data_IF_797164086860
#
_entry.id   IF_797164086860
#
_cell.length_a   1.000
_cell.length_b   1.000
_cell.length_c   1.000
_cell.angle_alpha   90.00
_cell.angle_beta   90.00
_cell.angle_gamma   90.00
#
_symmetry.space_group_name_H-M   'P 1'
#
loop_
_entity.id
_entity.type
_entity.pdbx_description
1 polymer ?
#
# COMPACT_ATOMS: atom_id res chain seq x y z
N UNK A 1 -13.79 -3.69 -3.83
CA UNK A 1 -13.49 -4.67 -4.62
C UNK A 1 -12.43 -3.88 -5.41
N UNK A 2 -11.52 -3.43 -5.59
CA UNK A 2 -10.66 -2.72 -6.99
C UNK A 2 -9.42 -3.31 -7.38
N UNK A 3 -9.42 -4.51 -6.77
CA UNK A 3 -8.42 -5.43 -7.13
C UNK A 3 -8.65 -7.11 -7.32
N UNK A 4 -9.84 -7.77 -6.94
CA UNK A 4 -9.80 -8.90 -6.92
C UNK A 4 -10.66 -8.96 -8.52
N UNK A 5 -11.79 -8.64 -8.73
CA UNK A 5 -12.37 -8.31 -9.81
C UNK A 5 -11.12 -8.39 -11.28
N UNK A 6 -10.84 -7.42 -11.22
CA UNK A 6 -9.01 -7.16 -12.50
C UNK A 6 -8.14 -8.47 -12.00
N UNK A 7 -7.97 -8.85 -11.20
CA UNK A 7 -7.07 -10.22 -11.09
C UNK A 7 -7.68 -11.40 -11.18
N UNK A 8 -8.35 -11.85 -10.90
CA UNK A 8 -9.73 -13.04 -11.25
C UNK A 8 -10.39 -13.00 -12.64
N UNK A 9 -10.60 -11.78 -13.09
CA UNK A 9 -11.33 -11.79 -14.88
C UNK A 9 -10.01 -11.78 -15.54
N UNK A 10 -8.72 -11.62 -15.30
CA UNK A 10 -7.29 -11.63 -16.09
C UNK A 10 -6.90 -13.19 -15.92
N UNK A 11 -6.79 -13.38 -14.68
CA UNK A 11 -6.84 -15.44 -14.32
C UNK A 11 -7.71 -15.86 -15.33
N UNK A 12 -8.80 -16.19 -15.28
CA UNK A 12 -10.28 -16.29 -16.24
C UNK A 12 -9.94 -15.83 -17.27
N UNK A 13 -9.24 -15.24 -18.13
CA UNK A 13 -9.68 -15.08 -19.67
C UNK A 13 -8.23 -15.61 -20.11
N UNK A 14 -7.23 -16.13 -19.27
CA UNK A 14 -5.69 -16.58 -20.01
C UNK A 14 -5.58 -17.72 -19.21
N UNK A 15 -6.65 -18.16 -18.55
CA UNK A 15 -5.92 -19.67 -18.03
C UNK A 15 -6.50 -21.07 -19.05
N UNK A 16 -6.02 -21.86 -19.37
CA UNK A 16 -5.63 -22.75 -20.43
C UNK A 16 -7.14 -23.61 -20.20
N UNK A 17 -7.61 -23.91 -18.76
CA UNK A 17 -9.05 -24.54 -18.93
C UNK A 17 -9.87 -23.41 -18.65
N UNK A 18 -9.81 -22.59 -19.15
CA UNK A 18 -11.09 -21.30 -19.22
C UNK A 18 -11.22 -21.15 -20.22
N UNK A 19 -10.59 -19.93 -20.35
CA UNK A 19 -11.10 -19.05 -22.32
C UNK A 19 -9.63 -19.27 -22.37
N UNK A 20 -8.38 -19.19 -22.35
CA UNK A 20 -7.42 -19.79 -23.15
C UNK A 20 -6.86 -18.54 -23.84
N UNK A 21 -7.25 -17.36 -23.67
CA UNK A 21 -6.79 -16.51 -24.39
C UNK A 21 -5.12 -16.08 -24.54
N UNK A 22 -4.67 -15.51 -25.46
CA UNK A 22 -3.48 -14.92 -25.21
C UNK A 22 -2.92 -13.52 -23.93
N UNK A 23 -2.12 -13.21 -23.36
CA UNK A 23 -2.13 -12.05 -22.35
C UNK A 23 -1.97 -10.84 -23.19
N UNK A 24 -1.81 -10.85 -24.19
CA UNK A 24 -2.62 -9.80 -25.54
C UNK A 24 -3.68 -9.45 -25.54
N UNK A 25 -4.43 -10.31 -25.81
CA UNK A 25 -5.88 -10.54 -26.02
C UNK A 25 -7.08 -9.98 -24.76
N UNK A 26 -6.18 -10.60 -23.73
CA UNK A 26 -6.76 -10.36 -22.39
C UNK A 26 -6.63 -8.78 -22.19
N UNK A 27 -5.70 -8.36 -22.55
CA UNK A 27 -5.23 -7.20 -21.83
C UNK A 27 -5.99 -5.60 -22.82
N UNK A 28 -6.34 -6.49 -24.13
CA UNK A 28 -7.35 -5.60 -24.99
C UNK A 28 -8.72 -5.96 -24.63
N UNK A 29 -9.23 -6.98 -23.82
CA UNK A 29 -10.77 -6.99 -23.16
C UNK A 29 -10.26 -6.21 -22.51
N UNK A 30 -9.74 -6.48 -21.61
CA UNK A 30 -9.80 -5.34 -19.93
C UNK A 30 -9.48 -4.36 -20.29
N UNK A 31 -9.48 -3.24 -21.39
CA UNK A 31 -9.30 -2.50 -21.92
C UNK A 31 -10.73 -1.77 -21.56
N UNK A 32 -11.48 -2.25 -21.55
CA UNK A 32 -12.89 -1.37 -21.36
C UNK A 32 -12.85 -1.46 -19.45
N UNK A 33 -12.16 -1.54 -18.96
CA UNK A 33 -12.71 -1.40 -17.49
C UNK A 33 -12.38 0.15 -17.12
N UNK A 34 -10.67 0.22 -17.97
CA UNK A 34 -10.67 1.79 -18.13
C UNK A 34 -11.41 2.63 -18.53
N UNK A 35 -11.45 2.13 -19.86
CA UNK A 35 -12.67 3.30 -20.43
C UNK A 35 -14.24 3.58 -20.04
N UNK A 36 -14.45 2.58 -19.12
CA UNK A 36 -15.67 2.06 -18.17
C UNK A 36 -15.30 3.69 -17.43
N UNK A 37 -14.26 3.62 -16.77
CA UNK A 37 -13.81 4.79 -15.54
C UNK A 37 -13.98 6.25 -16.16
N UNK A 38 -13.21 5.91 -16.90
CA UNK A 38 -13.07 7.72 -17.87
C UNK A 38 -14.25 7.95 -18.08
N UNK A 39 -15.34 7.46 -18.55
CA UNK A 39 -17.20 7.44 -18.93
C UNK A 39 -17.64 8.00 -17.49
N UNK A 40 -17.70 6.83 -16.66
CA UNK A 40 -18.70 7.14 -15.34
C UNK A 40 -17.96 8.70 -14.49
N UNK A 41 -16.17 8.78 -14.62
CA UNK A 41 -16.13 10.36 -14.01
C UNK A 41 -16.42 10.82 -14.74
N UNK A 42 -16.36 10.95 -16.01
CA UNK A 42 -16.75 12.75 -16.64
C UNK A 42 -18.50 12.82 -16.93
N UNK A 43 -19.42 11.57 -16.85
CA UNK A 43 -20.22 11.61 -17.73
C UNK A 43 -21.65 10.93 -16.33
N UNK A 44 -21.15 10.63 -15.11
CA UNK A 44 -21.96 9.79 -14.14
C UNK A 44 -21.82 10.50 -12.52
N UNK A 45 -20.10 11.00 -12.60
CA UNK A 45 -20.00 11.83 -11.59
C UNK A 45 -20.43 13.40 -11.12
N UNK A 46 -21.55 13.43 -10.61
CA UNK A 46 -21.65 15.51 -10.20
C UNK A 46 -20.32 15.65 -9.67
N UNK A 47 -20.26 16.97 -10.37
CA UNK A 47 -19.06 17.93 -10.09
C UNK A 47 -19.45 18.65 -8.26
N UNK A 48 -19.09 18.29 -7.29
CA UNK A 48 -19.18 18.93 -6.39
C UNK A 48 -18.73 20.21 -6.18
N UNK A 49 -19.23 21.40 -6.15
CA UNK A 49 -18.16 22.66 -6.05
C UNK A 49 -17.84 23.24 -4.90
N UNK A 50 -17.63 22.44 -4.30
CA UNK A 50 -17.55 22.55 -2.75
C UNK A 50 -16.07 22.42 -2.15
N UNK A 51 -14.99 22.81 -3.13
CA UNK A 51 -13.22 22.94 -3.22
C UNK A 51 -13.43 24.43 -3.57
N UNK A 52 -13.38 25.61 -2.36
CA UNK A 52 -12.17 26.85 -2.54
C UNK A 52 -11.24 26.69 -3.52
N UNK A 53 -11.74 27.15 -4.71
CA UNK A 53 -10.38 27.02 -5.70
C UNK A 53 -9.67 28.32 -4.96
N UNK A 54 -8.02 27.98 -4.58
CA UNK A 54 -6.93 28.41 -4.58
C UNK A 54 -6.65 29.50 -5.38
N UNK A 55 -7.23 30.63 -5.51
CA UNK A 55 -6.81 31.48 -6.82
C UNK A 55 -5.57 32.14 -6.40
N UNK A 56 -4.16 31.95 -7.12
CA UNK A 56 -3.47 32.38 -7.73
C UNK A 56 -3.65 33.56 -8.07
N UNK A 57 -3.93 34.48 -7.41
CA UNK A 57 -3.95 36.08 -8.17
C UNK A 57 -3.04 36.02 -8.42
N UNK A 58 -2.62 36.18 -9.87
CA UNK A 58 -1.56 37.12 -10.72
C UNK A 58 -1.12 38.20 -10.84
N UNK A 59 -0.98 39.05 -9.93
CA UNK A 59 -0.78 40.65 -9.78
C UNK A 59 -0.18 40.91 -11.21
N UNK A 60 -0.84 40.70 -12.46
CA UNK A 60 -0.51 41.82 -13.60
C UNK A 60 -0.96 43.25 -13.70
N UNK A 61 -0.06 44.26 -13.69
CA UNK A 61 -0.26 45.61 -13.80
C UNK A 61 -0.90 45.78 -14.67
N UNK A 62 -1.92 46.85 -14.25
CA UNK A 62 -2.05 47.80 -15.48
C UNK A 62 -2.79 48.92 -14.66
N UNK A 63 -2.69 50.41 -15.26
CA UNK A 63 -2.98 51.81 -14.15
C UNK A 63 -3.94 52.16 -14.93
N UNK A 64 -5.29 53.32 -14.11
CA UNK A 64 -6.01 54.24 -14.12
C UNK A 64 -6.79 54.47 -13.19
N UNK A 65 -6.59 55.35 -11.68
CA UNK A 65 -7.05 57.04 -11.85
C UNK A 65 -8.62 57.11 -11.90
N UNK A 66 -9.15 57.27 -10.81
CA UNK A 66 -8.58 58.56 -9.51
C UNK A 66 -10.05 58.56 -8.87
N UNK A 67 -10.10 59.01 -7.57
CA UNK A 67 -10.36 60.20 -6.99
C UNK A 67 -10.31 59.98 -5.47
N UNK A 68 -9.72 60.78 -4.73
CA UNK A 68 -9.89 61.76 -3.66
C UNK A 68 -10.74 61.04 -2.48
N UNK A 69 -10.89 61.05 -1.14
CA UNK A 69 -9.65 62.03 0.17
C UNK A 69 -10.52 61.41 1.11
N UNK A 70 -10.08 61.37 2.35
CA UNK A 70 -9.78 62.30 3.38
C UNK A 70 -9.40 61.67 4.84
N UNK A 71 -7.73 61.20 4.92
CA UNK A 71 -7.47 61.20 6.83
C UNK A 71 -6.58 60.17 6.60
N UNK A 72 -5.41 60.27 7.60
CA UNK A 72 -4.67 60.72 7.74
C UNK A 72 -3.00 60.07 8.80
N UNK A 73 -2.08 60.52 8.15
CA UNK A 73 -0.91 60.21 9.20
C UNK A 73 0.12 58.72 8.81
N UNK A 74 0.99 58.62 8.14
CA UNK A 74 1.77 57.36 8.23
C UNK A 74 3.23 58.25 8.63
N UNK A 75 4.20 57.51 9.42
CA UNK A 75 5.50 56.81 8.71
C UNK A 75 5.63 55.52 9.31
N UNK A 76 5.75 54.40 9.11
CA UNK A 76 6.92 53.84 7.87
C UNK A 76 6.92 52.24 7.97
N UNK A 77 7.30 52.32 6.89
CA UNK A 77 7.56 51.06 5.87
C UNK A 77 8.60 50.20 6.98
N UNK A 78 8.23 49.22 7.41
CA UNK A 78 9.26 47.73 7.83
C UNK A 78 8.99 46.60 7.58
N UNK A 79 9.05 45.51 6.98
CA UNK A 79 9.37 44.53 6.31
C UNK A 79 8.04 43.53 6.15
N UNK A 80 7.56 43.72 5.19
CA UNK A 80 5.93 42.62 4.35
C UNK A 80 6.77 41.04 4.00
N UNK A 81 8.42 41.32 3.84
CA UNK A 81 9.08 40.43 3.38
C UNK A 81 9.76 38.68 4.70
N UNK A 82 9.81 39.75 5.63
CA UNK A 82 10.49 39.32 7.01
C UNK A 82 9.38 38.45 7.49
N UNK A 83 8.16 38.33 7.10
CA UNK A 83 7.17 37.84 7.43
C UNK A 83 6.34 36.30 6.91
N UNK A 84 6.59 36.53 5.53
CA UNK A 84 6.52 35.16 4.44
C UNK A 84 7.32 34.08 5.21
N UNK A 85 8.70 34.84 5.44
CA UNK A 85 9.66 33.91 5.37
C UNK A 85 9.88 33.02 6.68
N UNK A 86 9.51 33.79 7.50
CA UNK A 86 9.36 33.08 9.02
C UNK A 86 7.83 32.62 9.43
N UNK A 87 7.07 32.75 9.01
CA UNK A 87 5.82 32.09 9.25
C UNK A 87 5.60 30.71 8.29
N UNK A 88 6.21 30.84 6.99
CA UNK A 88 6.55 29.53 6.16
C UNK A 88 7.34 28.46 6.84
N UNK A 89 8.62 29.24 7.38
CA UNK A 89 9.42 28.19 8.27
C UNK A 89 8.82 27.79 9.51
N UNK A 90 8.40 29.02 10.50
CA UNK A 90 7.46 28.30 11.52
C UNK A 90 6.52 27.16 10.85
N UNK A 91 5.46 27.47 9.96
CA UNK A 91 4.66 26.41 9.39
C UNK A 91 5.88 24.56 9.09
N UNK A 92 6.94 25.01 8.35
CA UNK A 92 7.09 23.51 7.72
C UNK A 92 7.85 23.25 9.42
N UNK A 93 8.82 24.28 9.98
CA UNK A 93 9.03 23.45 11.54
C UNK A 93 7.88 22.62 11.93
N UNK A 94 6.53 23.37 12.24
CA UNK A 94 5.41 22.73 12.48
C UNK A 94 4.61 21.67 11.91
N UNK A 95 4.91 21.68 10.76
CA UNK A 95 4.75 20.11 10.04
C UNK A 95 5.58 18.99 10.13
N UNK A 96 6.82 19.78 10.23
CA UNK A 96 7.77 18.90 10.33
C UNK A 96 7.84 17.87 11.99
N UNK A 97 7.56 18.79 12.94
CA UNK A 97 7.25 17.91 14.30
C UNK A 97 5.55 17.25 14.09
N UNK A 98 5.10 17.25 13.09
CA UNK A 98 3.57 16.40 12.89
C UNK A 98 3.91 15.25 12.33
N UNK A 99 4.90 15.70 11.44
CA UNK A 99 5.37 14.27 10.84
C UNK A 99 6.56 13.52 11.17
N UNK A 100 7.40 13.85 12.35
CA UNK A 100 7.88 13.59 13.10
C UNK A 100 7.28 12.62 14.28
N UNK A 101 6.03 13.00 14.83
CA UNK A 101 4.96 12.03 16.05
C UNK A 101 4.17 11.22 14.56
N UNK A 102 4.08 11.28 13.20
CA UNK A 102 3.55 10.03 12.38
C UNK A 102 4.54 9.26 12.11
N UNK A 103 5.50 9.52 12.00
CA UNK A 103 7.11 8.37 12.18
C UNK A 103 6.62 6.81 12.54
N UNK A 104 5.86 6.56 13.66
CA UNK A 104 5.49 5.71 14.49
C UNK A 104 4.42 4.94 13.29
N UNK A 105 3.68 5.44 12.75
CA UNK A 105 2.98 5.16 12.05
C UNK A 105 3.72 4.79 10.39
N UNK A 106 4.26 5.44 10.42
CA UNK A 106 4.64 5.45 8.99
C UNK A 106 5.69 4.33 8.62
N UNK A 107 6.63 4.15 9.10
CA UNK A 107 7.74 3.24 9.51
C UNK A 107 7.26 2.45 9.28
N UNK A 108 6.40 1.54 10.32
CA UNK A 108 6.13 0.19 10.08
C UNK A 108 5.34 -0.02 8.85
N UNK A 109 4.23 0.85 8.29
CA UNK A 109 3.67 0.96 7.10
C UNK A 109 4.61 0.52 5.89
N UNK A 110 5.28 1.34 5.66
CA UNK A 110 6.33 1.97 4.94
C UNK A 110 6.95 0.31 4.70
N UNK A 111 7.68 -0.51 5.86
CA UNK A 111 8.32 -1.66 5.76
C UNK A 111 7.13 -2.87 5.55
N UNK A 112 6.31 -2.68 5.51
CA UNK A 112 5.24 -4.02 5.72
C UNK A 112 5.15 -3.36 3.90
N UNK A 113 4.87 -2.88 3.48
CA UNK A 113 4.62 -2.46 2.08
C UNK A 113 6.06 -2.83 1.06
N UNK A 114 6.97 -2.36 1.56
CA UNK A 114 8.36 -2.65 1.34
C UNK A 114 8.59 -4.04 0.93
N UNK A 115 8.30 -5.05 2.47
CA UNK A 115 8.43 -6.36 2.26
C UNK A 115 7.16 -7.36 1.06
N UNK A 116 6.23 -6.50 1.35
CA UNK A 116 4.62 -7.18 1.18
C UNK A 116 5.39 -6.89 -1.07
N UNK A 117 5.62 -6.03 -1.45
CA UNK A 117 5.86 -6.03 -2.79
C UNK A 117 7.30 -6.77 -2.98
N UNK A 118 7.87 -6.57 -1.90
CA UNK A 118 9.54 -7.70 -2.47
C UNK A 118 9.17 -8.96 -2.84
N UNK A 119 7.78 -9.28 -1.96
CA UNK A 119 7.97 -10.83 -1.93
C UNK A 119 6.90 -11.03 -3.21
N UNK A 120 5.96 -10.04 -3.39
CA UNK A 120 5.38 -10.40 -5.12
C UNK A 120 5.05 -10.08 -5.96
N UNK A 121 6.36 -8.90 -6.30
CA UNK A 121 6.70 -8.80 -7.36
C UNK A 121 8.18 -9.19 -7.56
N UNK A 122 8.90 -9.41 -6.65
CA UNK A 122 10.29 -9.71 -6.57
C UNK A 122 10.55 -11.08 -6.56
N UNK A 123 10.16 -12.18 -5.30
CA UNK A 123 10.30 -12.86 -4.93
C UNK A 123 9.35 -14.68 -5.57
N UNK A 124 7.73 -13.72 -5.85
CA UNK A 124 6.98 -14.96 -6.18
C UNK A 124 7.38 -15.55 -7.79
N UNK A 125 7.18 -14.95 -8.45
CA UNK A 125 8.05 -14.91 -10.00
C UNK A 125 9.37 -15.80 -10.03
N UNK A 126 10.13 -15.98 -9.15
CA UNK A 126 11.39 -17.30 -9.03
C UNK A 126 10.80 -18.24 -8.89
N UNK A 127 9.61 -18.41 -7.96
CA UNK A 127 9.01 -19.57 -7.09
C UNK A 127 7.78 -20.74 -8.16
N UNK A 128 9.05 -21.15 -8.94
CA UNK A 128 8.25 -21.99 -10.00
C UNK A 128 8.29 -23.77 -9.80
N UNK A 129 7.38 -23.96 -9.52
CA UNK A 129 7.50 -25.78 -9.12
C UNK A 129 7.05 -26.57 -10.27
N UNK A 130 7.60 -27.38 -10.69
CA UNK A 130 7.62 -28.15 -11.53
C UNK A 130 5.81 -29.30 -11.81
N UNK A 131 5.94 -30.04 -12.73
CA UNK A 131 4.85 -30.49 -13.37
C UNK A 131 3.85 -31.36 -12.22
N UNK A 132 4.50 -31.84 -11.33
CA UNK A 132 4.13 -32.88 -10.62
C UNK A 132 4.32 -32.21 -9.08
N UNK A 133 4.51 -30.70 -8.70
CA UNK A 133 4.53 -30.22 -7.22
C UNK A 133 3.34 -29.29 -7.77
N UNK A 134 3.58 -28.65 -8.95
CA UNK A 134 2.43 -27.49 -9.26
C UNK A 134 0.76 -28.19 -10.07
N UNK A 135 0.71 -29.31 -9.90
CA UNK A 135 -1.05 -29.73 -9.97
C UNK A 135 -1.22 -30.05 -11.68
N UNK A 136 0.20 -29.66 -12.21
CA UNK A 136 -0.17 -29.75 -14.23
C UNK A 136 -0.05 -28.51 -14.79
N UNK A 137 0.16 -27.64 -13.80
CA UNK A 137 -0.08 -25.85 -13.70
C UNK A 137 1.18 -25.22 -14.88
N UNK A 138 0.88 -24.78 -15.52
CA UNK A 138 2.11 -24.23 -15.75
C UNK A 138 2.61 -22.70 -15.48
N UNK A 139 3.90 -22.66 -15.23
CA UNK A 139 4.52 -21.64 -14.51
C UNK A 139 3.88 -20.39 -14.69
N UNK A 140 3.87 -19.54 -15.64
CA UNK A 140 2.69 -18.74 -15.90
C UNK A 140 1.55 -18.85 -15.44
N UNK A 141 0.48 -19.86 -15.42
CA UNK A 141 -0.78 -20.01 -14.70
C UNK A 141 -0.07 -20.05 -12.68
N UNK A 142 0.54 -20.83 -12.33
CA UNK A 142 1.08 -20.71 -10.72
C UNK A 142 1.59 -18.86 -10.46
N UNK A 143 1.98 -18.32 -11.56
CA UNK A 143 1.85 -16.61 -10.79
C UNK A 143 1.12 -16.17 -10.57
N UNK A 144 0.25 -16.38 -11.81
CA UNK A 144 -1.41 -15.47 -12.09
C UNK A 144 -2.33 -16.01 -10.81
N UNK A 145 -2.26 -17.24 -10.55
CA UNK A 145 -2.94 -17.55 -9.33
C UNK A 145 -2.93 -17.24 -7.74
N UNK A 146 -1.33 -17.22 -7.70
CA UNK A 146 -0.53 -16.22 -6.33
C UNK A 146 -1.25 -14.98 -6.50
N UNK A 147 -1.26 -14.41 -7.56
CA UNK A 147 -1.42 -12.71 -7.78
C UNK A 147 -3.22 -12.71 -7.66
N UNK A 148 -4.08 -13.58 -7.62
CA UNK A 148 -5.25 -13.78 -7.41
C UNK A 148 -5.70 -14.06 -5.89
N UNK A 149 -4.33 -15.18 -5.29
CA UNK A 149 -5.22 -15.78 -4.03
C UNK A 149 -4.68 -14.30 -2.85
N UNK A 150 -3.34 -13.87 -3.58
CA UNK A 150 -3.26 -12.45 -2.70
C UNK A 150 -4.11 -11.70 -2.40
N UNK A 151 -4.56 -11.08 -3.66
CA UNK A 151 -5.94 -9.94 -3.64
C UNK A 151 -7.07 -10.15 -3.39
N UNK A 152 -7.37 -11.90 -2.69
CA UNK A 152 -8.75 -12.14 -2.30
C UNK A 152 -8.20 -11.82 -0.59
N UNK A 153 -7.08 -12.28 -0.52
CA UNK A 153 -6.85 -12.34 1.19
C UNK A 153 -6.78 -10.40 1.42
N UNK A 154 -6.32 -9.93 0.61
CA UNK A 154 -6.49 -8.39 0.89
C UNK A 154 -7.93 -7.56 0.74
N UNK A 155 -8.59 -8.20 -0.18
CA UNK A 155 -9.53 -7.88 -0.04
C UNK A 155 -10.83 -8.20 0.89
N UNK A 156 -10.78 -9.79 1.42
CA UNK A 156 -11.16 -10.28 2.94
C UNK A 156 -11.17 -8.98 3.85
N UNK A 157 -9.77 -9.44 4.41
CA UNK A 157 -9.02 -8.45 5.16
C UNK A 157 -9.57 -6.64 5.32
N UNK A 158 -9.57 -6.24 3.90
CA UNK A 158 -10.17 -5.14 3.86
C UNK A 158 -11.52 -4.65 4.03
N UNK A 159 -12.35 -5.62 3.76
CA UNK A 159 -13.45 -5.58 4.02
C UNK A 159 -14.34 -6.03 5.39
N UNK A 160 -13.20 -7.42 6.14
CA UNK A 160 -13.81 -7.49 7.58
C UNK A 160 -13.79 -6.65 8.70
N UNK A 161 -13.14 -5.50 8.55
CA UNK A 161 -13.14 -4.51 9.21
C UNK A 161 -14.23 -3.35 10.08
N UNK A 162 -15.23 -3.93 9.09
CA UNK A 162 -16.27 -3.20 9.89
C UNK A 162 -17.58 -4.38 10.65
N UNK A 163 -17.35 -5.57 10.35
CA UNK A 163 -17.82 -7.12 10.81
C UNK A 163 -16.79 -7.84 12.24
N UNK A 164 -16.09 -7.68 11.88
CA UNK A 164 -14.98 -8.40 12.99
C UNK A 164 -13.83 -7.30 13.02
N UNK A 165 -13.63 -6.76 13.71
CA UNK A 165 -11.80 -5.97 13.91
C UNK A 165 -10.92 -7.36 14.31
N UNK A 166 -10.64 -7.72 13.05
CA UNK A 166 -9.49 -9.15 13.17
C UNK A 166 -8.69 -9.00 13.97
N UNK A 167 -8.00 -9.35 15.00
CA UNK A 167 -7.26 -9.32 15.96
C UNK A 167 -6.08 -9.47 15.50
N UNK A 168 -5.09 -8.87 14.74
CA UNK A 168 -4.65 -9.33 13.80
C UNK A 168 -3.65 -10.08 14.17
N UNK A 169 -3.04 -10.06 15.65
CA UNK A 169 -2.35 -11.04 16.14
C UNK A 169 -2.40 -12.46 16.07
N UNK A 170 -4.21 -12.90 16.00
CA UNK A 170 -4.10 -14.67 16.13
C UNK A 170 -3.88 -14.78 14.77
N UNK A 171 -3.76 -13.95 13.42
CA UNK A 171 -3.58 -14.45 12.60
C UNK A 171 -2.15 -14.18 12.10
N UNK A 172 -1.43 -13.09 12.88
CA UNK A 172 -0.32 -13.12 12.40
C UNK A 172 0.79 -14.47 13.58
N UNK A 173 -0.21 -14.92 14.27
CA UNK A 173 0.84 -16.07 15.19
C UNK A 173 0.31 -17.25 14.93
N UNK A 174 -0.52 -17.86 13.51
CA UNK A 174 -0.45 -19.04 13.16
C UNK A 174 1.18 -19.79 12.59
N UNK A 175 1.55 -19.51 12.30
CA UNK A 175 2.72 -19.46 11.98
C UNK A 175 3.21 -20.05 12.96
N UNK A 176 3.76 -19.00 13.98
CA UNK A 176 4.30 -19.36 15.00
C UNK A 176 4.06 -20.40 16.00
N UNK A 177 2.59 -20.50 16.04
CA UNK A 177 1.73 -21.78 16.58
C UNK A 177 2.32 -22.97 16.09
N UNK A 178 2.93 -23.08 14.90
CA UNK A 178 3.62 -24.41 14.39
C UNK A 178 4.99 -24.93 15.04
N UNK A 179 5.57 -23.76 15.57
CA UNK A 179 7.21 -23.97 16.32
C UNK A 179 6.74 -23.74 18.05
N UNK A 180 5.92 -23.63 18.87
CA UNK A 180 5.61 -23.82 20.21
C UNK A 180 4.83 -24.38 20.71
N UNK A 181 4.60 -25.70 21.29
CA UNK A 181 3.40 -26.38 21.47
C UNK A 181 2.91 -25.13 22.46
N UNK A 182 1.66 -24.95 22.61
CA UNK A 182 0.69 -23.99 23.91
C UNK A 182 1.10 -24.21 25.01
N UNK A 183 1.22 -22.94 25.38
CA UNK A 183 1.08 -22.53 27.26
C UNK A 183 0.37 -21.44 27.10
N UNK A 184 -0.98 -21.11 27.74
CA UNK A 184 -1.72 -20.27 28.37
C UNK A 184 -1.78 -19.19 27.69
N UNK A 185 -3.05 -19.05 27.09
CA UNK A 185 -3.66 -17.49 26.58
C UNK A 185 -5.09 -16.99 27.69
N UNK A 186 -4.63 -16.06 28.61
CA UNK A 186 -5.60 -14.73 28.39
C UNK A 186 -6.07 -13.96 27.57
N UNK A 187 -6.98 -14.20 27.68
CA UNK A 187 -7.59 -12.70 26.40
C UNK A 187 -7.41 -11.73 26.85
N UNK A 188 -6.44 -11.05 26.79
CA UNK A 188 -6.15 -9.35 27.43
C UNK A 188 -6.32 -8.52 25.99
N UNK A 189 -6.88 -7.54 25.92
CA UNK A 189 -7.17 -6.15 25.83
C UNK A 189 -6.23 -5.52 25.16
N UNK A 190 -5.47 -6.07 24.29
CA UNK A 190 -4.00 -5.72 24.01
C UNK A 190 -4.17 -4.50 22.96
N UNK A 191 -4.21 -3.63 23.53
CA UNK A 191 -3.98 -1.85 22.52
C UNK A 191 -2.83 -1.94 21.44
N UNK A 192 -4.16 -1.94 20.68
CA UNK A 192 -3.23 -1.97 18.91
C UNK A 192 -2.10 -1.45 18.92
N UNK A 193 -1.37 -0.28 19.68
CA UNK A 193 -0.36 0.69 19.97
C UNK A 193 0.77 -0.18 20.08
N UNK A 194 0.53 -1.44 20.76
CA UNK A 194 1.87 -2.22 21.51
C UNK A 194 1.83 -3.53 20.56
N UNK A 195 1.05 -3.76 19.95
CA UNK A 195 1.29 -4.80 18.49
C UNK A 195 2.04 -4.79 17.86
N UNK A 196 2.60 -3.52 17.05
CA UNK A 196 2.75 -2.73 16.26
C UNK A 196 4.53 -3.36 15.51
N UNK A 197 5.34 -3.03 16.75
CA UNK A 197 6.48 -3.95 16.41
C UNK A 197 6.38 -5.28 16.79
N UNK A 198 5.40 -6.16 17.42
CA UNK A 198 4.95 -7.57 16.01
C UNK A 198 4.65 -7.63 15.30
N UNK A 199 4.12 -7.27 14.77
CA UNK A 199 3.95 -6.95 13.05
C UNK A 199 5.04 -6.87 12.21
N UNK A 200 5.71 -5.85 12.56
CA UNK A 200 6.58 -5.73 11.89
C UNK A 200 7.52 -6.83 12.01
N UNK A 201 7.74 -7.33 13.16
CA UNK A 201 9.01 -8.81 13.33
C UNK A 201 8.45 -9.91 12.52
N UNK A 202 7.03 -9.91 12.45
CA UNK A 202 6.33 -11.18 11.90
C UNK A 202 6.57 -10.88 10.06
N UNK A 203 6.19 -9.74 9.50
CA UNK A 203 6.67 -8.86 8.36
C UNK A 203 8.23 -9.05 7.84
N UNK A 204 9.07 -9.07 8.58
CA UNK A 204 10.51 -9.38 8.07
C UNK A 204 10.71 -10.77 8.42
N UNK A 205 9.83 -11.70 9.59
CA UNK A 205 10.15 -13.11 9.12
C UNK A 205 9.50 -13.73 7.73
N UNK A 206 8.58 -13.25 7.52
CA UNK A 206 7.95 -13.80 6.05
C UNK A 206 8.72 -13.43 5.16
N UNK A 207 9.34 -12.54 5.24
CA UNK A 207 10.11 -11.61 4.27
C UNK A 207 11.54 -12.79 3.95
N UNK A 208 11.89 -12.93 5.09
CA UNK A 208 13.46 -13.77 4.90
C UNK A 208 12.73 -15.08 4.63
N UNK A 209 11.49 -15.37 5.25
CA UNK A 209 11.47 -16.88 4.78
C UNK A 209 11.13 -17.13 3.14
N UNK A 210 10.13 -16.69 2.20
CA UNK A 210 10.52 -16.47 1.49
C UNK A 210 11.61 -16.03 0.34
N UNK A 211 12.57 -15.42 1.07
CA UNK A 211 13.72 -15.04 0.19
C UNK A 211 14.58 -15.68 0.69
N UNK A 212 14.69 -17.16 1.61
CA UNK A 212 15.16 -17.89 1.53
C UNK A 212 14.24 -19.42 1.13
N UNK A 213 13.08 -19.72 0.53
CA UNK A 213 12.64 -20.14 0.12
C UNK A 213 12.89 -19.69 -1.81
N UNK A 214 13.05 -18.65 -2.03
CA UNK A 214 13.59 -18.21 -3.21
C UNK A 214 14.79 -18.77 -3.64
N UNK A 215 15.50 -18.82 -2.30
CA UNK A 215 16.98 -18.89 -2.93
C UNK A 215 16.91 -20.90 -2.88
N UNK A 216 16.99 -20.82 -1.74
CA UNK A 216 16.94 -22.53 -1.16
C UNK A 216 15.48 -23.74 -1.83
N UNK A 217 15.04 -23.32 -2.45
CA UNK A 217 13.79 -23.63 -3.04
C UNK A 217 12.86 -25.19 -2.11
N UNK A 218 12.90 -24.60 -0.25
CA UNK A 218 12.75 -26.14 0.36
C UNK A 218 10.84 -26.46 0.56
N UNK A 219 10.30 -25.44 -0.29
CA UNK A 219 9.07 -25.52 -0.05
C UNK A 219 8.30 -26.55 -1.00
N UNK A 220 7.75 -27.52 -0.94
CA UNK A 220 7.83 -28.66 -2.05
C UNK A 220 6.66 -28.65 -2.57
N UNK A 221 5.62 -27.63 -2.00
CA UNK A 221 4.34 -27.62 -2.95
C UNK A 221 3.72 -25.99 -3.44
N UNK A 222 3.00 -26.34 -4.54
CA UNK A 222 2.33 -24.99 -5.12
C UNK A 222 0.72 -24.54 -4.34
N UNK A 223 0.60 -25.93 -3.60
CA UNK A 223 -0.63 -24.85 -2.58
C UNK A 223 -0.30 -24.42 -1.22
N UNK A 224 0.94 -24.96 -0.96
CA UNK A 224 1.59 -24.64 0.90
C UNK A 224 1.91 -22.76 0.36
N UNK A 225 2.42 -22.62 -1.13
CA UNK A 225 3.08 -21.24 -1.27
C UNK A 225 1.51 -20.75 -1.52
N UNK A 226 0.68 -21.04 -2.00
CA UNK A 226 -0.68 -20.42 -2.19
C UNK A 226 -1.47 -20.56 -0.91
N UNK A 227 -1.34 -20.87 -0.16
CA UNK A 227 -1.91 -20.64 1.06
C UNK A 227 -1.21 -19.15 2.13
N UNK A 228 0.54 -19.35 2.08
CA UNK A 228 1.08 -18.49 2.40
C UNK A 228 0.87 -17.13 1.62
N UNK A 229 0.33 -17.19 0.28
CA UNK A 229 0.43 -15.30 -0.29
C UNK A 229 -0.80 -14.95 0.27
N UNK A 230 -1.89 -15.97 0.43
CA UNK A 230 -3.18 -15.67 0.27
C UNK A 230 -3.17 -14.85 2.18
N UNK A 231 -1.98 -15.58 2.86
CA UNK A 231 -2.12 -14.90 4.32
C UNK A 231 -1.47 -13.85 4.31
N UNK A 232 -0.30 -13.76 3.78
CA UNK A 232 0.43 -12.26 3.62
C UNK A 232 -0.63 -11.17 2.79
N UNK A 233 -1.63 -11.52 2.23
CA UNK A 233 -2.55 -10.67 1.80
C UNK A 233 -3.37 -10.26 2.85
N UNK A 234 -4.09 -10.92 3.63
CA UNK A 234 -4.76 -10.81 5.02
C UNK A 234 -3.96 -9.99 5.93
N UNK A 235 -2.92 -10.11 6.27
CA UNK A 235 -2.02 -9.13 6.84
C UNK A 235 -1.81 -8.14 6.20
N UNK A 236 -1.43 -7.67 4.87
CA UNK A 236 -1.14 -6.58 3.91
C UNK A 236 -2.02 -5.81 4.31
N UNK A 237 -3.24 -6.32 3.69
CA UNK A 237 -4.66 -5.49 3.96
C UNK A 237 -5.37 -4.86 5.19
N UNK A 238 -4.53 -5.78 6.35
CA UNK A 238 -4.96 -5.60 7.50
C UNK A 238 -4.20 -4.61 8.19
N UNK A 239 -3.06 -4.41 7.93
CA UNK A 239 -2.32 -3.48 9.02
C UNK A 239 -2.46 -2.27 8.06
N UNK A 240 -2.89 -1.89 6.62
CA UNK A 240 -2.79 -0.95 6.51
C UNK A 240 -4.91 -0.41 6.73
N UNK A 241 -5.89 -0.83 6.94
CA UNK A 241 -6.74 -0.27 7.43
C UNK A 241 -7.15 -0.15 8.47
N UNK A 242 -6.15 -1.15 9.80
CA UNK A 242 -6.23 -0.85 10.88
C UNK A 242 -5.32 1.01 11.08
N UNK A 243 -4.15 0.46 10.21
CA UNK A 243 -3.45 2.15 10.44
C UNK A 243 -4.57 3.59 9.80
N UNK A 244 -4.69 3.36 9.07
CA UNK A 244 -5.61 4.23 8.37
C UNK A 244 -6.40 4.71 9.48
N UNK A 245 -7.48 3.47 9.51
CA UNK A 245 -8.96 3.93 10.79
C UNK A 245 -8.05 4.25 12.05
N UNK A 246 -7.29 3.89 12.85
CA UNK A 246 -6.06 4.64 14.07
C UNK A 246 -6.25 6.04 13.89
N UNK A 247 -5.67 6.58 12.58
CA UNK A 247 -5.89 7.94 12.37
C UNK A 247 -6.45 8.70 12.27
N UNK A 248 -7.67 7.61 11.49
CA UNK A 248 -8.81 8.51 11.39
C UNK A 248 -9.58 8.69 12.66
N UNK A 249 -9.69 8.46 13.56
CA UNK A 249 -10.19 8.39 14.99
C UNK A 249 -9.27 9.43 15.63
N UNK A 250 -7.72 9.02 15.91
CA UNK A 250 -7.25 9.60 17.03
C UNK A 250 -6.42 10.92 16.76
N UNK A 251 -6.36 11.13 15.23
CA UNK A 251 -6.14 12.71 14.98
C UNK A 251 -6.81 13.97 14.67
N UNK A 252 -6.29 14.35 15.47
CA UNK A 252 -7.34 16.09 15.13
C UNK A 252 -7.90 16.73 13.71
N UNK A 253 -9.07 16.47 13.93
CA UNK A 253 -9.45 16.92 12.17
C UNK A 253 -8.71 17.99 11.49
N UNK A 254 -8.16 18.61 12.25
CA UNK A 254 -7.81 20.07 10.95
C UNK A 254 -6.29 19.56 10.90
N UNK A 255 -5.62 18.67 11.11
CA UNK A 255 -4.62 18.36 10.55
C UNK A 255 -4.69 16.72 10.02
N UNK A 256 -5.65 15.89 10.14
CA UNK A 256 -5.87 14.66 9.63
C UNK A 256 -5.96 14.65 8.20
N UNK A 257 -6.17 15.18 7.26
CA UNK A 257 -6.15 15.55 5.65
C UNK A 257 -4.16 15.22 5.65
N UNK A 258 -4.08 16.09 6.17
CA UNK A 258 -2.05 16.53 5.83
C UNK A 258 -1.71 14.60 6.24
N UNK A 259 -2.13 14.29 7.84
CA UNK A 259 -1.55 13.16 7.89
C UNK A 259 -1.57 11.61 7.35
N UNK A 260 -2.93 11.84 6.64
CA UNK A 260 -3.51 10.76 5.88
C UNK A 260 -2.51 10.67 4.33
N UNK A 261 -2.30 11.53 3.91
CA UNK A 261 -1.31 12.36 2.99
C UNK A 261 -0.37 12.00 3.08
N UNK A 262 0.45 12.59 4.32
CA UNK A 262 1.85 12.25 4.35
C UNK A 262 2.23 10.45 5.01
N UNK A 263 1.18 9.88 5.42
CA UNK A 263 1.33 8.69 5.67
C UNK A 263 0.84 7.64 4.49
N UNK A 264 0.38 8.06 3.57
CA UNK A 264 0.36 7.36 2.29
C UNK A 264 1.58 7.60 1.27
N UNK A 265 2.00 8.53 1.42
CA UNK A 265 3.60 8.73 0.54
C UNK A 265 4.43 7.52 1.25
N UNK A 266 4.53 7.18 2.70
CA UNK A 266 5.14 6.37 3.36
C UNK A 266 5.10 4.86 2.86
N UNK A 267 3.56 4.12 2.45
CA UNK A 267 3.28 3.46 1.33
C UNK A 267 3.72 3.38 0.16
N UNK A 268 3.56 4.37 -1.16
CA UNK A 268 4.02 4.67 -1.96
C UNK A 268 6.28 4.81 -2.07
N UNK A 269 6.72 5.28 -0.87
CA UNK A 269 7.89 5.05 -1.03
C UNK A 269 8.26 3.71 -0.90
N UNK A 270 7.53 3.08 0.16
CA UNK A 270 7.88 1.59 0.10
C UNK A 270 7.67 0.32 -1.03
N UNK A 271 6.74 0.92 -1.79
CA UNK A 271 6.50 0.30 -2.70
C UNK A 271 7.43 0.21 -4.08
N UNK A 272 7.66 1.58 -4.18
CA UNK A 272 8.78 1.99 -5.12
C UNK A 272 10.02 1.54 -5.12
N UNK A 273 10.74 1.39 -3.42
CA UNK A 273 11.88 1.07 -3.22
C UNK A 273 11.93 -0.61 -3.24
N UNK A 274 10.88 -1.30 -3.12
CA UNK A 274 11.02 -2.48 -3.47
C UNK A 274 10.76 -3.26 -4.72
N UNK A 275 10.49 -2.27 -5.62
CA UNK A 275 10.68 -2.67 -6.94
C UNK A 275 11.74 -2.44 -7.53
N UNK A 276 12.47 -1.36 -6.78
CA UNK A 276 14.00 -1.06 -7.03
C UNK A 276 15.36 -2.06 -7.00
N UNK A 277 14.52 -2.48 -5.52
CA UNK A 277 15.62 -3.83 -4.90
C UNK A 277 14.90 -4.68 -5.19
N UNK A 278 13.81 -5.52 -6.08
CA UNK A 278 13.55 -6.29 -7.17
C UNK A 278 14.52 -6.98 -7.78
N UNK A 279 15.01 -5.64 -8.66
CA UNK A 279 15.55 -5.96 -10.05
C UNK A 279 16.89 -6.85 -9.83
N UNK A 280 18.23 -5.93 -8.59
CA UNK A 280 19.22 -6.46 -8.00
C UNK A 280 18.74 -7.89 -7.40
N UNK A 281 18.26 -8.08 -7.00
CA UNK A 281 17.99 -9.38 -6.15
C UNK A 281 17.46 -10.62 -7.47
N UNK A 282 16.64 -10.38 -8.08
CA UNK A 282 16.33 -11.23 -9.09
C UNK A 282 17.70 -11.35 -9.89
N UNK A 283 18.56 -10.55 -10.27
CA UNK A 283 19.43 -10.68 -10.97
C UNK A 283 20.67 -11.93 -10.12
N UNK A 284 20.62 -11.66 -9.09
CA UNK A 284 21.62 -12.51 -7.77
C UNK A 284 21.52 -13.46 -8.15
N UNK A 285 20.58 -13.85 -7.54
CA UNK A 285 19.40 -15.66 -7.94
C UNK A 285 19.48 -16.17 -9.05
N UNK A 286 18.82 -15.05 -10.09
CA UNK A 286 19.18 -16.55 -11.72
C UNK A 286 20.76 -16.52 -11.95
N UNK A 287 22.49 -15.54 -11.22
CA UNK A 287 23.30 -16.12 -11.43
C UNK A 287 23.95 -17.48 -10.31
N UNK A 288 23.39 -17.46 -9.42
CA UNK A 288 23.46 -18.70 -8.65
C UNK A 288 23.76 -20.16 -9.05
N UNK A 289 24.29 -21.14 -8.99
CA UNK A 289 24.85 -22.63 -9.72
C UNK A 289 23.57 -22.95 -9.28
N UNK A 290 22.59 -23.37 -8.74
CA UNK A 290 21.58 -23.92 -8.55
C UNK A 290 20.73 -23.53 -9.09
N UNK A 291 20.44 -22.49 -9.85
CA UNK A 291 19.45 -21.84 -10.34
C UNK A 291 19.50 -22.23 -12.22
N UNK A 292 20.88 -22.89 -12.68
CA UNK A 292 20.59 -23.36 -13.73
C UNK A 292 20.04 -24.67 -13.92
#
# INVERSE_FOLDING_TARGET
MAGVVGAFSYAGLTDRHLLALSPTEAMMVMLVVPALFMFTFHFLLEHTDTMKRISFSKKSSDSEKSTSEYGEKLPKSLSIASVDSVEMEKTIAQRLTIVKSLLRYMIPLFLTYFAEYLINQGLLELTVFDCSHGYGTSPASQYRWYQVLYQVGVFVSRSSINCIQLNMLFIALMPVFQVRKLDTIKPLYIDPMSSRPKQLTVKLINTAFFLLNAIYAFLPNFGIVCAIVLYEGLIGGGSYVNTFHHIHKKVDPSIREFALSTVSLADSIGIMLAAFVSIPIHNAICEMQWYR
#
